data_IF_379397505980
#
_entry.id   IF_379397505980
#
_cell.length_a   1.000
_cell.length_b   1.000
_cell.length_c   1.000
_cell.angle_alpha   90.00
_cell.angle_beta   90.00
_cell.angle_gamma   90.00
#
_symmetry.space_group_name_H-M   'P 1'
#
loop_
_entity.id
_entity.type
_entity.pdbx_description
1 polymer ?
#
# COMPACT_ATOMS: atom_id res chain seq x y z
N UNK A 1 17.05 -29.57 -18.67
CA UNK A 1 15.62 -29.12 -18.02
C UNK A 1 15.97 -28.68 -16.81
N UNK A 2 16.16 -27.50 -16.26
CA UNK A 2 16.83 -27.19 -14.77
C UNK A 2 14.87 -26.84 -14.41
N UNK A 3 14.34 -27.74 -13.52
CA UNK A 3 13.57 -27.17 -12.62
C UNK A 3 13.97 -26.36 -11.74
N UNK A 4 12.77 -25.14 -11.99
CA UNK A 4 12.73 -23.34 -11.20
C UNK A 4 12.47 -24.17 -10.19
N UNK A 5 12.89 -24.39 -8.42
CA UNK A 5 12.24 -24.90 -7.88
C UNK A 5 11.22 -23.64 -7.05
N UNK A 6 9.78 -23.81 -7.60
CA UNK A 6 9.06 -22.78 -6.86
C UNK A 6 9.32 -22.76 -5.37
N UNK A 7 9.04 -21.44 -4.64
CA UNK A 7 9.50 -21.14 -3.47
C UNK A 7 8.80 -22.24 -2.34
N UNK A 8 9.21 -22.35 -1.46
CA UNK A 8 7.95 -23.30 -0.66
C UNK A 8 6.96 -22.49 0.22
N UNK A 9 5.49 -22.83 0.50
CA UNK A 9 4.90 -22.21 0.84
C UNK A 9 5.12 -21.75 2.41
N UNK A 10 5.26 -20.79 2.48
CA UNK A 10 5.91 -20.00 3.65
C UNK A 10 4.72 -20.40 5.17
N UNK A 11 5.04 -20.61 6.38
CA UNK A 11 4.39 -21.45 7.30
C UNK A 11 3.81 -20.13 7.84
N UNK A 12 2.32 -20.16 7.28
CA UNK A 12 1.20 -19.70 7.92
C UNK A 12 1.00 -19.01 9.36
N UNK A 13 1.57 -19.58 10.34
CA UNK A 13 2.17 -19.49 11.95
C UNK A 13 3.92 -19.59 11.72
N UNK A 14 4.44 -18.64 12.69
CA UNK A 14 5.77 -18.40 13.03
C UNK A 14 5.33 -18.49 14.28
N UNK A 15 5.99 -19.16 15.83
CA UNK A 15 5.51 -19.57 16.72
C UNK A 15 4.12 -19.02 17.37
N UNK A 16 2.94 -19.43 16.82
CA UNK A 16 1.77 -19.37 17.05
C UNK A 16 1.07 -18.23 16.41
N UNK A 17 1.73 -17.04 16.00
CA UNK A 17 1.26 -16.04 15.77
C UNK A 17 1.44 -15.94 13.97
N UNK A 18 -0.22 -15.66 13.30
CA UNK A 18 -0.46 -15.47 12.01
C UNK A 18 0.70 -14.56 11.86
N UNK A 19 1.43 -14.77 10.73
CA UNK A 19 2.53 -13.83 9.86
C UNK A 19 1.88 -12.66 9.30
N UNK A 20 0.65 -12.91 9.02
CA UNK A 20 0.11 -11.62 8.54
C UNK A 20 -0.06 -10.72 9.67
N UNK A 21 -0.55 -11.11 11.22
CA UNK A 21 -0.44 -10.26 12.30
C UNK A 21 1.22 -9.71 12.43
N UNK A 22 1.88 -10.49 12.59
CA UNK A 22 3.24 -9.72 12.95
C UNK A 22 3.85 -8.99 12.02
N UNK A 23 3.39 -9.19 10.44
CA UNK A 23 3.72 -8.39 9.53
C UNK A 23 2.79 -6.72 9.74
N UNK A 24 1.35 -6.85 10.30
CA UNK A 24 0.71 -5.87 10.02
C UNK A 24 1.42 -4.89 11.56
N UNK A 25 2.26 -5.59 12.41
CA UNK A 25 2.64 -5.19 13.59
C UNK A 25 3.83 -4.71 13.24
N UNK A 26 4.79 -5.44 12.37
CA UNK A 26 5.56 -4.28 12.09
C UNK A 26 5.77 -3.51 11.33
N UNK A 27 4.67 -3.33 10.37
CA UNK A 27 4.57 -2.28 9.59
C UNK A 27 3.77 -0.93 10.17
N UNK A 28 2.78 -1.20 11.38
CA UNK A 28 2.55 -0.38 11.92
C UNK A 28 3.41 0.62 13.19
N UNK A 29 4.88 -0.44 13.50
CA UNK A 29 5.61 -0.05 14.35
C UNK A 29 6.31 0.68 13.74
N UNK A 30 7.10 0.36 12.39
CA UNK A 30 7.79 1.13 10.96
C UNK A 30 7.22 2.28 10.81
N UNK A 31 5.98 2.72 10.72
CA UNK A 31 4.63 3.55 10.52
C UNK A 31 5.64 4.56 11.80
N UNK A 32 5.03 4.47 12.75
CA UNK A 32 5.15 4.93 13.86
C UNK A 32 7.08 5.93 14.13
N UNK A 33 7.80 4.68 14.09
CA UNK A 33 9.17 4.68 14.41
C UNK A 33 9.65 5.79 12.84
N UNK A 34 8.99 5.99 12.13
CA UNK A 34 9.64 6.57 10.84
C UNK A 34 8.91 8.06 10.90
N UNK A 35 7.31 8.10 11.74
CA UNK A 35 6.74 9.21 12.50
C UNK A 35 7.69 10.10 13.07
N UNK A 36 8.06 9.59 14.36
CA UNK A 36 8.64 9.79 15.51
C UNK A 36 10.41 10.72 14.71
N UNK A 37 11.53 9.60 13.74
CA UNK A 37 12.38 10.24 12.82
C UNK A 37 12.24 11.49 12.23
N UNK A 38 10.74 11.51 11.28
CA UNK A 38 10.87 13.13 10.74
C UNK A 38 10.54 13.83 11.68
N UNK A 39 9.85 13.94 12.71
CA UNK A 39 9.35 14.84 13.34
C UNK A 39 10.89 15.09 14.43
N UNK A 40 11.55 14.30 15.13
CA UNK A 40 13.01 14.64 15.18
C UNK A 40 13.82 15.65 14.58
N UNK A 41 13.84 14.74 12.93
CA UNK A 41 15.10 15.35 12.14
C UNK A 41 14.59 16.87 11.62
N UNK A 42 12.96 16.89 11.39
CA UNK A 42 12.33 18.07 10.45
C UNK A 42 11.69 18.79 11.55
N UNK A 43 11.36 18.37 12.69
CA UNK A 43 10.62 18.91 13.51
C UNK A 43 9.37 19.17 13.07
N UNK A 44 8.06 19.24 13.37
CA UNK A 44 6.60 19.08 13.06
C UNK A 44 6.08 19.74 11.55
N UNK A 45 5.74 19.21 11.00
CA UNK A 45 5.44 19.33 9.72
C UNK A 45 3.80 19.68 9.58
N UNK A 46 3.44 20.94 9.67
CA UNK A 46 2.42 22.00 9.75
C UNK A 46 1.78 21.27 8.22
N UNK A 47 0.19 20.67 8.33
CA UNK A 47 -0.19 20.16 7.27
C UNK A 47 -0.69 21.77 6.30
N UNK A 48 -0.27 21.72 4.98
CA UNK A 48 -0.79 22.80 4.52
C UNK A 48 -2.47 22.82 4.25
N UNK A 49 -3.20 23.73 4.47
CA UNK A 49 -4.69 23.81 4.51
C UNK A 49 -4.89 23.26 3.43
N UNK A 50 -5.33 22.24 3.06
CA UNK A 50 -6.51 21.61 1.95
C UNK A 50 -7.71 22.32 2.27
N UNK A 51 -8.37 22.65 1.07
CA UNK A 51 -9.81 23.18 0.84
C UNK A 51 -10.74 22.12 0.82
N UNK A 52 -10.76 20.95 0.86
CA UNK A 52 -11.38 19.93 0.22
C UNK A 52 -10.97 18.82 1.41
N UNK A 53 -11.82 17.53 0.96
CA UNK A 53 -11.75 16.45 2.15
C UNK A 53 -10.99 16.15 3.06
N UNK A 54 -10.92 16.26 4.17
CA UNK A 54 -9.45 15.90 4.99
C UNK A 54 -8.95 14.90 4.40
N UNK A 55 -7.38 14.24 4.39
CA UNK A 55 -6.93 13.43 4.21
C UNK A 55 -7.13 12.16 5.25
N UNK A 56 -7.80 12.33 6.50
CA UNK A 56 -8.27 11.57 7.42
C UNK A 56 -9.77 11.13 7.05
N UNK A 57 -10.33 12.00 6.53
CA UNK A 57 -12.07 11.63 6.06
C UNK A 57 -11.53 10.60 4.84
N UNK A 58 -11.49 10.99 3.60
CA UNK A 58 -10.84 10.41 2.69
C UNK A 58 -9.99 8.84 2.99
N UNK A 59 -9.22 8.93 3.96
CA UNK A 59 -9.05 7.50 4.17
C UNK A 59 -9.76 6.68 4.97
N UNK A 60 -10.70 7.20 5.80
CA UNK A 60 -11.46 6.35 6.67
C UNK A 60 -12.77 5.98 5.67
N UNK A 61 -13.15 6.59 4.33
CA UNK A 61 -14.47 6.02 3.65
C UNK A 61 -13.29 5.39 2.52
N UNK A 62 -11.85 5.23 2.39
CA UNK A 62 -11.64 4.24 1.82
C UNK A 62 -11.64 2.64 2.35
N UNK A 63 -11.24 3.51 3.80
CA UNK A 63 -11.07 1.41 4.73
C UNK A 63 -12.92 1.27 4.79
N UNK A 64 -13.96 2.01 4.96
CA UNK A 64 -15.18 1.90 5.25
C UNK A 64 -15.59 0.94 3.75
N UNK A 65 -15.03 1.37 2.57
CA UNK A 65 -15.34 0.86 1.18
C UNK A 65 -14.52 -0.68 1.09
N UNK A 66 -13.29 -0.52 1.75
CA UNK A 66 -12.55 -1.77 1.83
C UNK A 66 -13.19 -3.15 2.37
N UNK A 67 -13.41 -2.57 3.88
CA UNK A 67 -14.22 -3.21 4.67
C UNK A 67 -15.69 -3.88 3.93
N UNK A 68 -16.53 -3.05 3.12
CA UNK A 68 -17.80 -3.51 2.56
C UNK A 68 -17.10 -4.56 1.68
N UNK A 69 -16.55 -4.02 0.58
CA UNK A 69 -15.83 -5.29 -0.31
C UNK A 69 -15.55 -6.23 0.60
N UNK A 70 -14.43 -6.78 0.87
CA UNK A 70 -14.05 -7.70 1.67
C UNK A 70 -15.24 -8.92 2.17
N UNK A 71 -16.51 -8.10 2.63
CA UNK A 71 -17.30 -8.95 3.40
C UNK A 71 -18.58 -9.42 2.10
N UNK A 72 -18.46 -8.38 0.85
CA UNK A 72 -18.90 -9.33 -0.04
C UNK A 72 -17.95 -10.01 -1.26
N UNK A 73 -16.33 -9.97 -1.13
CA UNK A 73 -15.56 -10.93 -1.28
C UNK A 73 -16.11 -12.35 -0.81
N UNK A 74 -16.32 -12.43 0.35
CA UNK A 74 -16.45 -13.36 1.58
C UNK A 74 -18.25 -14.45 1.54
N UNK A 75 -18.69 -13.13 1.21
CA UNK A 75 -20.32 -13.61 1.15
C UNK A 75 -20.88 -14.07 -0.52
N UNK A 76 -20.46 -13.39 -1.31
CA UNK A 76 -20.85 -13.22 -2.64
C UNK A 76 -19.63 -14.44 -3.60
N UNK A 77 -18.54 -14.15 -3.20
CA UNK A 77 -18.08 -15.11 -3.83
C UNK A 77 -17.89 -15.01 -5.45
N UNK A 78 -17.92 -13.32 -5.72
CA UNK A 78 -17.66 -12.65 -7.37
C UNK A 78 -16.66 -13.15 -8.22
N UNK A 79 -16.92 -13.34 -9.41
CA UNK A 79 -16.17 -14.06 -9.87
C UNK A 79 -15.07 -12.44 -10.70
N UNK A 80 -14.76 -11.70 -9.33
CA UNK A 80 -13.57 -10.67 -9.58
C UNK A 80 -13.09 -10.79 -7.85
N UNK A 81 -12.12 -10.08 -7.66
CA UNK A 81 -11.91 -9.24 -6.36
C UNK A 81 -11.73 -7.73 -6.09
N UNK A 82 -13.18 -7.92 -5.58
CA UNK A 82 -13.86 -6.37 -5.17
C UNK A 82 -13.43 -5.69 -4.59
N UNK A 83 -12.68 -6.12 -3.13
CA UNK A 83 -11.97 -5.45 -2.16
C UNK A 83 -10.85 -4.62 -2.75
N UNK A 84 -9.89 -5.74 -4.16
CA UNK A 84 -8.83 -4.96 -4.72
C UNK A 84 -9.22 -4.06 -5.44
N UNK A 85 -10.47 -4.24 -6.16
CA UNK A 85 -10.88 -2.97 -6.81
C UNK A 85 -10.56 -2.09 -6.50
N UNK A 86 -11.26 -1.80 -5.05
CA UNK A 86 -11.28 -0.42 -4.26
C UNK A 86 -10.29 -0.15 -4.11
N UNK A 87 -9.46 -0.36 -3.41
CA UNK A 87 -7.77 0.15 -3.40
C UNK A 87 -7.33 -0.14 -4.58
N UNK A 88 -7.43 -0.10 -5.73
CA UNK A 88 -7.03 -0.41 -7.06
C UNK A 88 -7.63 1.41 -7.71
N UNK A 89 -8.22 1.50 -7.65
CA UNK A 89 -9.12 3.17 -8.00
C UNK A 89 -8.93 4.06 -6.77
N UNK A 90 -8.41 4.00 -5.35
CA UNK A 90 -8.29 4.30 -4.28
C UNK A 90 -7.11 5.20 -4.97
N UNK A 91 -6.09 4.31 -5.18
CA UNK A 91 -4.41 4.43 -5.75
C UNK A 91 -4.51 5.50 -6.47
N UNK A 92 -5.36 5.16 -7.98
CA UNK A 92 -5.74 5.41 -8.77
C UNK A 92 -6.15 6.93 -9.32
N UNK A 93 -6.93 7.55 -8.35
CA UNK A 93 -8.01 8.59 -7.82
C UNK A 93 -6.70 9.66 -7.50
N UNK A 94 -6.05 9.20 -5.83
CA UNK A 94 -4.95 9.68 -5.43
C UNK A 94 -3.94 10.31 -5.90
N UNK A 95 -3.58 8.96 -7.29
CA UNK A 95 -2.65 9.68 -7.90
C UNK A 95 -2.74 10.80 -9.28
N UNK A 96 -3.81 11.09 -9.35
CA UNK A 96 -4.47 11.61 -10.99
C UNK A 96 -4.26 13.52 -10.62
N UNK A 97 -4.25 14.33 -9.58
CA UNK A 97 -3.66 15.28 -9.36
C UNK A 97 -2.36 15.56 -9.36
N UNK A 98 -2.09 14.39 -9.56
CA UNK A 98 0.04 14.57 -9.75
C UNK A 98 0.35 13.66 -10.01
N UNK A 99 0.36 12.83 -11.34
CA UNK A 99 0.16 11.81 -12.07
C UNK A 99 1.54 12.06 -12.72
N UNK A 100 2.12 13.02 -12.86
CA UNK A 100 3.76 13.32 -13.25
C UNK A 100 4.46 13.29 -12.01
N UNK A 101 4.29 13.18 -11.03
CA UNK A 101 5.11 12.99 -10.02
C UNK A 101 4.45 11.51 -9.43
N UNK A 102 3.51 11.17 -8.85
CA UNK A 102 3.04 10.14 -8.63
C UNK A 102 2.74 8.70 -9.39
N UNK A 103 3.45 9.09 -10.44
CA UNK A 103 3.23 7.84 -12.29
C UNK A 103 3.01 6.52 -11.29
N UNK A 104 3.93 5.95 -10.79
CA UNK A 104 4.33 4.67 -9.87
C UNK A 104 2.64 4.62 -8.92
N UNK A 105 1.83 5.19 -8.45
CA UNK A 105 0.75 4.91 -8.02
C UNK A 105 -0.11 4.18 -8.51
N UNK A 106 0.35 5.36 -10.16
CA UNK A 106 -1.19 5.20 -10.89
C UNK A 106 -0.86 3.69 -11.55
N UNK A 107 0.44 3.39 -11.84
CA UNK A 107 1.26 2.23 -12.53
C UNK A 107 0.45 0.97 -11.27
N UNK A 108 1.11 1.06 -10.17
CA UNK A 108 0.53 0.18 -9.05
C UNK A 108 -0.92 0.23 -8.87
N UNK A 109 -1.83 1.34 -9.03
CA UNK A 109 -3.40 0.94 -8.86
C UNK A 109 -3.67 0.46 -10.13
N UNK A 110 -3.01 0.65 -11.26
CA UNK A 110 -3.61 -0.15 -13.04
C UNK A 110 -2.98 -1.92 -12.45
N UNK A 111 -1.82 -2.46 -12.17
CA UNK A 111 -1.37 -3.77 -12.01
C UNK A 111 -2.57 -4.39 -11.17
N UNK A 112 -2.71 -3.56 -9.94
CA UNK A 112 -3.40 -4.09 -8.86
C UNK A 112 -5.06 -4.47 -9.37
N UNK A 113 -5.68 -3.50 -10.54
CA UNK A 113 -6.65 -3.63 -11.06
C UNK A 113 -6.66 -4.93 -11.86
N UNK A 114 -5.53 -4.96 -12.23
CA UNK A 114 -5.37 -6.15 -13.55
C UNK A 114 -5.53 -7.63 -12.31
N UNK A 115 -4.54 -7.57 -11.58
CA UNK A 115 -4.47 -8.88 -10.45
C UNK A 115 -5.99 -9.24 -9.91
N UNK A 116 -7.29 -7.96 -9.86
CA UNK A 116 -8.03 -8.15 -9.24
C UNK A 116 -9.24 -9.44 -10.37
N UNK A 117 -8.79 -9.17 -11.35
CA UNK A 117 -9.41 -9.82 -12.59
C UNK A 117 -9.00 -11.40 -12.71
N UNK A 118 -7.91 -11.60 -11.92
CA UNK A 118 -7.36 -13.04 -11.92
C UNK A 118 -8.78 -13.61 -11.69
N UNK A 119 -9.67 -13.85 -11.12
CA UNK A 119 -10.70 -14.99 -10.15
C UNK A 119 -11.53 -15.24 -12.13
N UNK A 120 -11.60 -14.68 -13.15
CA UNK A 120 -12.55 -14.65 -14.04
C UNK A 120 -11.52 -15.51 -15.04
N UNK A 121 -10.45 -15.77 -14.89
CA UNK A 121 -9.13 -16.79 -15.35
C UNK A 121 -9.21 -17.88 -14.66
N UNK A 122 -10.05 -17.97 -13.49
CA UNK A 122 -9.84 -19.57 -12.90
C UNK A 122 -9.25 -19.47 -11.50
N UNK A 123 -8.58 -18.42 -11.35
CA UNK A 123 -7.63 -18.64 -9.91
C UNK A 123 -8.86 -18.02 -8.60
N UNK A 124 -8.40 -18.87 -7.51
CA UNK A 124 -9.01 -18.74 -6.15
C UNK A 124 -8.47 -17.19 -5.67
N UNK A 125 -10.25 -17.00 -4.66
CA UNK A 125 -9.92 -15.92 -4.24
C UNK A 125 -8.92 -15.36 -3.50
N UNK A 126 -8.32 -16.94 -2.50
CA UNK A 126 -7.46 -16.93 -1.47
C UNK A 126 -6.02 -16.58 -2.19
N UNK A 127 -5.46 -16.94 -3.16
CA UNK A 127 -4.27 -16.72 -4.06
C UNK A 127 -3.96 -15.55 -4.75
N UNK A 128 -5.29 -15.10 -5.54
CA UNK A 128 -5.53 -13.54 -5.79
C UNK A 128 -5.29 -12.54 -4.50
N UNK A 129 -5.75 -12.84 -3.59
CA UNK A 129 -5.47 -12.18 -2.16
C UNK A 129 -4.06 -12.04 -1.71
N UNK A 130 -3.33 -13.35 -1.69
CA UNK A 130 -1.90 -13.12 -1.75
C UNK A 130 -1.34 -12.72 -2.51
N UNK A 131 -1.39 -12.85 -3.86
CA UNK A 131 -0.67 -12.19 -5.12
C UNK A 131 -0.94 -10.57 -4.22
N UNK A 132 -2.24 -10.20 -4.73
CA UNK A 132 -2.31 -8.65 -4.35
C UNK A 132 -1.90 -8.22 -2.93
N UNK A 133 -1.77 -8.55 -1.97
CA UNK A 133 -0.93 -7.99 -0.96
C UNK A 133 0.48 -8.08 -1.26
N UNK A 134 0.65 -8.96 -2.01
CA UNK A 134 2.73 -9.20 -2.17
C UNK A 134 2.91 -7.69 -2.89
N UNK A 135 1.99 -7.24 -4.20
CA UNK A 135 1.87 -6.45 -4.98
C UNK A 135 1.88 -5.26 -4.79
N UNK A 136 0.67 -5.27 -3.69
CA UNK A 136 0.31 -3.75 -3.14
C UNK A 136 1.50 -3.70 -1.82
N UNK A 137 2.12 -4.34 -0.90
CA UNK A 137 2.90 -4.14 -0.13
C UNK A 137 4.50 -3.34 -0.90
N UNK A 138 4.69 -4.28 -1.66
CA UNK A 138 5.76 -3.71 -2.75
C UNK A 138 5.74 -2.64 -3.37
N UNK A 139 4.61 -2.57 -3.69
CA UNK A 139 4.34 -0.85 -4.57
C UNK A 139 4.31 0.12 -3.37
N UNK A 140 3.81 -0.27 -2.26
CA UNK A 140 3.99 0.98 -1.47
C UNK A 140 5.30 1.42 -0.79
N UNK A 141 6.06 0.05 -0.92
CA UNK A 141 7.64 0.38 -0.05
C UNK A 141 8.17 1.04 -1.23
N UNK A 142 8.24 0.37 -2.28
CA UNK A 142 8.95 1.48 -3.43
C UNK A 142 8.48 2.90 -3.47
N UNK A 143 6.94 3.04 -3.63
CA UNK A 143 6.66 4.29 -3.82
C UNK A 143 6.72 5.84 -2.27
N UNK A 144 7.00 4.74 -1.32
CA UNK A 144 7.32 5.24 0.53
C UNK A 144 9.46 5.48 -0.01
N UNK A 145 10.02 4.73 -0.52
CA UNK A 145 11.59 4.99 -0.79
C UNK A 145 11.85 5.87 -1.24
N UNK A 146 10.30 5.86 -2.94
CA UNK A 146 10.91 7.21 -3.60
C UNK A 146 10.34 8.81 -2.84
N UNK A 147 9.29 9.21 -2.56
CA UNK A 147 8.70 9.91 -1.53
C UNK A 147 9.66 10.17 -0.59
N UNK A 148 10.57 9.57 0.47
CA UNK A 148 11.56 9.47 1.04
C UNK A 148 12.73 10.27 0.43
N UNK A 149 13.18 9.70 -0.96
CA UNK A 149 13.73 10.32 -2.00
C UNK A 149 14.02 11.70 -1.94
N UNK A 150 12.84 12.23 -2.53
CA UNK A 150 12.05 13.26 -3.07
C UNK A 150 12.26 14.38 -2.50
N UNK A 151 11.76 14.11 -0.76
CA UNK A 151 11.52 14.54 0.59
C UNK A 151 12.85 15.17 1.28
N UNK A 152 14.29 14.10 0.96
CA UNK A 152 15.64 14.29 1.03
C UNK A 152 16.23 15.60 0.28
N UNK A 153 15.67 15.15 -1.15
CA UNK A 153 16.12 16.39 -1.88
C UNK A 153 15.59 17.68 -1.99
N UNK A 154 14.13 17.46 -1.65
CA UNK A 154 13.44 18.98 -1.36
C UNK A 154 13.99 19.63 -0.24
N UNK A 155 14.56 19.61 0.81
CA UNK A 155 15.62 20.16 1.62
C UNK A 155 16.99 20.21 1.61
N UNK A 156 17.30 21.21 0.91
CA UNK A 156 18.96 21.44 0.84
C UNK A 156 19.44 22.08 2.50
N UNK A 157 18.76 23.18 3.25
CA UNK A 157 18.99 23.40 4.58
C UNK A 157 19.20 22.26 5.75
N UNK A 158 19.83 20.82 5.28
CA UNK A 158 19.84 19.69 5.93
C UNK A 158 21.11 19.11 5.41
N UNK A 159 22.38 20.17 4.28
CA UNK A 159 23.22 19.90 4.45
C UNK A 159 23.72 21.11 4.99
N UNK A 160 24.95 20.88 6.01
CA UNK A 160 24.92 21.61 7.50
C UNK A 160 25.37 23.24 6.94
N UNK A 161 24.60 24.45 7.41
CA UNK A 161 25.41 25.45 7.27
C UNK A 161 26.29 25.86 8.75
N UNK A 162 27.34 24.41 8.73
CA UNK A 162 28.06 24.82 9.74
C UNK A 162 29.54 25.01 8.70
N UNK A 163 29.48 26.01 7.82
CA UNK A 163 30.69 26.91 7.51
C UNK A 163 30.64 28.16 8.03
#
# INVERSE_FOLDING_TARGET
MMALAWPRPIPTSIFGVDTQFAALAIGFAGYWLLGRYYEHRFGRVEEIPYQGISIAAQSSMVVAAFMIAGLIDVVVHPPIFVSGLVIAAWLTIAAWPSRRIRGDYFAAGIVLALVSLEPLVGESHAEVARTYGFLFGMGLFIAGMRDHSSFLRSFPAVKGDDE
#
